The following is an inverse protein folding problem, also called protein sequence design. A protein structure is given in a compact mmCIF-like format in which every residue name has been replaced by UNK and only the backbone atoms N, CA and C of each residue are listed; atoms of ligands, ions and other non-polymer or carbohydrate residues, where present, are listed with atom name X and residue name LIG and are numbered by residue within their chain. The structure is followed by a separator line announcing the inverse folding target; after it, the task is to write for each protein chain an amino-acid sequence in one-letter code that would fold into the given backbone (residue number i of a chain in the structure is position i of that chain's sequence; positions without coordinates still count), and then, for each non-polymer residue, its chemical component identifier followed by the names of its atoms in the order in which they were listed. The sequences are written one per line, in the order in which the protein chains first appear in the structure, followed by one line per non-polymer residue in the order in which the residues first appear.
data_IF_971098533262
#
_entry.id   IF_971098533262
#
_cell.length_a   1.000
_cell.length_b   1.000
_cell.length_c   1.000
_cell.angle_alpha   90.00
_cell.angle_beta   90.00
_cell.angle_gamma   90.00
#
_symmetry.space_group_name_H-M   'P 1'
#
loop_
_entity.id
_entity.type
_entity.pdbx_description
1 polymer ?
#
# COMPACT_ATOMS: atom_id res chain seq x y z
N UNK A 1 -7.79 14.69 26.50
CA UNK A 1 -7.09 12.82 26.29
C UNK A 1 -5.98 13.93 25.89
N UNK A 2 -4.70 13.13 26.40
CA UNK A 2 -3.21 13.23 26.32
C UNK A 2 -3.18 12.41 25.36
N UNK A 3 -2.38 13.32 24.01
CA UNK A 3 -1.85 12.42 23.02
C UNK A 3 -0.77 11.52 22.89
N UNK A 4 -0.66 10.57 22.90
CA UNK A 4 0.18 9.29 22.82
C UNK A 4 0.68 8.99 21.55
N UNK A 5 1.82 9.70 20.83
CA UNK A 5 2.66 9.34 19.72
C UNK A 5 2.81 7.73 19.56
N UNK A 6 2.72 7.45 18.55
CA UNK A 6 2.84 5.84 17.84
C UNK A 6 1.99 4.88 18.70
N UNK A 7 0.94 5.52 19.52
CA UNK A 7 0.57 4.49 19.91
C UNK A 7 -1.06 3.93 19.64
N UNK A 8 -1.69 3.13 20.47
CA UNK A 8 -3.17 2.63 19.22
C UNK A 8 -3.70 3.48 19.45
N UNK A 9 -5.01 3.36 18.37
CA UNK A 9 -5.67 4.29 17.73
C UNK A 9 -6.48 5.05 18.33
N UNK A 10 -7.37 6.01 18.63
CA UNK A 10 -8.68 6.31 19.14
C UNK A 10 -9.98 6.16 18.10
N UNK A 11 -9.81 5.51 17.26
CA UNK A 11 -10.83 5.24 15.92
C UNK A 11 -11.88 4.72 16.55
N UNK A 12 -11.35 3.43 17.66
CA UNK A 12 -11.76 2.79 18.42
C UNK A 12 -11.65 1.72 19.59
N UNK A 13 -12.76 1.13 20.50
CA UNK A 13 -12.07 0.58 21.86
C UNK A 13 -11.37 -0.65 21.59
N UNK A 14 -10.35 -0.38 22.15
CA UNK A 14 -9.77 -1.76 22.49
C UNK A 14 -9.94 -2.64 23.37
N UNK A 15 -10.03 -3.98 22.61
CA UNK A 15 -9.96 -5.33 23.49
C UNK A 15 -8.12 -5.95 24.13
N UNK A 16 -8.71 -7.49 24.32
CA UNK A 16 -7.40 -7.70 24.52
C UNK A 16 -6.64 -7.45 23.36
N UNK A 17 -4.87 -7.55 23.91
CA UNK A 17 -4.20 -7.32 22.76
C UNK A 17 -3.77 -8.96 21.63
N UNK A 18 -4.13 -8.55 20.43
CA UNK A 18 -4.11 -9.33 19.38
C UNK A 18 -3.11 -10.55 19.71
N UNK A 19 -1.84 -10.30 20.07
CA UNK A 19 -1.01 -11.58 20.30
C UNK A 19 -1.43 -12.43 21.64
N UNK A 20 -2.26 -12.28 22.23
CA UNK A 20 -3.07 -12.76 23.19
C UNK A 20 -4.02 -13.88 22.45
N UNK A 21 -4.86 -13.24 21.86
CA UNK A 21 -5.89 -13.41 21.23
C UNK A 21 -5.79 -14.19 19.64
N UNK A 22 -4.73 -14.19 18.62
CA UNK A 22 -4.15 -14.76 17.63
C UNK A 22 -4.76 -15.89 17.00
N UNK A 23 -5.28 -15.84 16.11
CA UNK A 23 -5.83 -17.04 15.78
C UNK A 23 -4.26 -18.44 16.03
N UNK A 24 -4.34 -19.54 15.39
CA UNK A 24 -3.69 -20.51 15.43
C UNK A 24 -3.05 -20.20 14.05
N UNK A 25 -3.66 -20.45 12.74
CA UNK A 25 -3.02 -20.03 11.75
C UNK A 25 -1.92 -18.64 11.47
N UNK A 26 -1.18 -18.68 10.96
CA UNK A 26 0.39 -18.03 10.44
C UNK A 26 -0.29 -16.73 10.13
N UNK A 27 -0.14 -15.70 11.11
CA UNK A 27 -0.33 -14.23 10.65
C UNK A 27 0.87 -13.10 9.75
N UNK A 28 0.19 -12.54 8.89
CA UNK A 28 0.86 -11.61 7.92
C UNK A 28 0.40 -10.21 7.97
N UNK A 29 1.61 -9.31 7.99
CA UNK A 29 1.60 -8.29 7.94
C UNK A 29 1.56 -7.71 6.84
N UNK A 30 0.99 -7.61 5.73
CA UNK A 30 0.90 -6.88 4.25
C UNK A 30 1.34 -5.50 3.84
N UNK A 31 1.15 -4.32 4.68
CA UNK A 31 1.78 -3.22 4.67
C UNK A 31 2.21 -2.76 5.68
N UNK A 32 4.12 -2.84 5.78
CA UNK A 32 4.36 -2.24 6.39
C UNK A 32 6.26 -2.15 5.70
N UNK A 33 6.81 -0.98 5.92
CA UNK A 33 7.68 0.14 5.10
C UNK A 33 9.40 -0.28 5.73
N UNK A 34 10.32 0.01 4.92
CA UNK A 34 11.78 -0.24 5.12
C UNK A 34 12.14 0.85 4.42
N UNK A 35 13.12 1.45 5.24
CA UNK A 35 13.95 2.24 4.28
C UNK A 35 15.12 1.66 4.21
N UNK A 36 15.48 2.33 2.65
CA UNK A 36 16.91 1.68 1.65
C UNK A 36 17.84 2.89 2.17
N UNK A 37 19.08 2.94 3.08
CA UNK A 37 19.80 3.87 3.00
C UNK A 37 20.82 3.55 2.23
N UNK A 38 21.14 2.89 1.12
CA UNK A 38 22.42 2.99 0.18
C UNK A 38 21.34 3.80 -1.05
N UNK A 39 20.08 3.52 -1.28
CA UNK A 39 19.44 4.24 -2.19
C UNK A 39 19.45 5.83 -2.35
N UNK A 40 19.02 6.08 -0.91
CA UNK A 40 18.94 7.11 -0.01
C UNK A 40 20.48 8.12 -0.38
N UNK A 41 21.22 7.60 0.03
CA UNK A 41 22.81 8.02 -0.55
C UNK A 41 23.05 8.27 -2.48
N UNK A 42 22.83 7.57 -3.19
CA UNK A 42 22.79 7.28 -4.25
C UNK A 42 21.92 8.69 -4.92
N UNK A 43 21.11 9.30 -4.44
CA UNK A 43 19.92 10.13 -5.21
C UNK A 43 20.60 11.39 -4.06
N UNK A 44 21.10 11.32 -3.28
CA UNK A 44 21.67 12.68 -2.28
C UNK A 44 22.11 13.79 -2.77
N UNK A 45 21.05 14.89 -2.89
CA UNK A 45 21.31 16.40 -3.70
C UNK A 45 21.14 16.35 -5.15
N UNK A 46 20.44 15.36 -5.38
CA UNK A 46 19.63 15.32 -6.90
C UNK A 46 18.04 15.37 -6.72
N UNK A 47 17.52 14.86 -5.29
CA UNK A 47 16.18 14.15 -4.94
C UNK A 47 15.58 15.56 -3.74
N UNK A 48 14.19 16.48 -4.15
CA UNK A 48 14.04 17.28 -3.80
C UNK A 48 12.79 16.70 -3.50
N UNK A 49 12.66 16.83 -1.86
CA UNK A 49 11.29 16.49 -1.17
C UNK A 49 9.77 17.05 -1.15
N UNK A 50 10.37 18.61 -2.19
CA UNK A 50 9.42 19.72 -2.77
C UNK A 50 8.87 19.17 -3.78
N UNK A 51 9.03 17.76 -4.35
CA UNK A 51 8.67 17.68 -5.54
C UNK A 51 7.53 16.31 -5.28
N UNK A 52 7.41 16.16 -3.84
CA UNK A 52 6.35 14.62 -3.36
C UNK A 52 5.21 15.57 -2.87
N UNK A 53 4.11 14.97 -3.48
CA UNK A 53 2.68 16.11 -2.58
C UNK A 53 2.77 16.09 -1.26
N UNK A 54 2.99 14.80 -0.55
CA UNK A 54 2.57 14.78 0.75
C UNK A 54 3.93 15.68 1.91
N UNK A 55 4.75 15.98 1.23
CA UNK A 55 5.69 17.10 1.46
C UNK A 55 5.50 18.50 1.30
N UNK A 56 5.84 19.06 -0.18
CA UNK A 56 5.19 20.10 -0.88
C UNK A 56 3.78 20.71 -0.15
N UNK A 57 2.82 20.15 0.31
CA UNK A 57 1.87 20.47 0.63
C UNK A 57 1.40 20.30 2.33
N UNK A 58 2.41 20.45 3.08
CA UNK A 58 2.61 20.32 4.12
C UNK A 58 3.05 21.48 4.86
N UNK A 59 2.16 22.26 5.96
CA UNK A 59 2.30 23.71 6.65
C UNK A 59 3.93 23.18 7.32
N UNK A 60 4.28 24.45 8.01
CA UNK A 60 5.07 24.09 9.16
C UNK A 60 5.40 23.19 10.05
N UNK A 61 4.01 23.22 10.83
CA UNK A 61 3.90 22.52 11.94
C UNK A 61 4.15 21.05 11.46
N UNK A 62 3.01 20.72 10.31
CA UNK A 62 3.07 19.39 9.85
C UNK A 62 4.81 18.95 9.36
N UNK A 63 5.41 19.63 8.69
CA UNK A 63 6.86 19.61 8.55
C UNK A 63 7.52 19.20 9.56
N UNK A 64 7.53 19.90 10.57
CA UNK A 64 8.39 19.95 12.10
C UNK A 64 7.62 18.86 12.60
N UNK A 65 6.27 17.98 12.49
CA UNK A 65 6.11 16.77 13.37
C UNK A 65 6.96 15.42 12.34
N UNK A 66 6.80 15.47 10.87
CA UNK A 66 7.32 14.86 9.99
C UNK A 66 8.61 14.09 10.32
N UNK A 67 9.90 15.25 10.48
CA UNK A 67 11.05 14.98 10.73
C UNK A 67 11.23 15.15 11.84
N UNK A 68 10.14 15.27 12.91
CA UNK A 68 10.59 14.33 14.64
C UNK A 68 10.35 13.22 14.27
N UNK A 69 9.14 12.57 13.54
CA UNK A 69 8.62 11.22 13.28
C UNK A 69 9.76 10.32 12.55
N UNK A 70 10.40 10.71 11.56
CA UNK A 70 11.47 10.15 11.10
C UNK A 70 12.49 9.95 12.17
N UNK A 71 13.03 10.87 12.67
CA UNK A 71 13.85 10.75 14.08
C UNK A 71 13.69 9.72 14.86
N UNK A 72 12.21 9.67 15.37
CA UNK A 72 11.88 8.88 16.64
C UNK A 72 11.90 7.01 16.04
N UNK A 73 11.49 7.67 14.63
CA UNK A 73 11.10 5.94 13.93
C UNK A 73 12.27 5.14 13.26
N UNK A 74 13.71 6.07 12.98
CA UNK A 74 14.14 6.04 12.41
C UNK A 74 15.39 4.13 12.63
N UNK A 75 15.07 3.58 13.81
CA UNK A 75 15.78 2.43 14.05
C UNK A 75 14.32 1.17 13.60
N UNK A 76 13.26 1.71 14.07
CA UNK A 76 12.00 1.03 13.18
C UNK A 76 11.82 0.93 11.48
N UNK A 77 12.58 1.71 10.93
CA UNK A 77 12.69 2.37 9.45
C UNK A 77 13.51 1.56 8.94
N UNK A 78 14.67 1.31 9.46
CA UNK A 78 16.09 0.69 9.01
C UNK A 78 16.83 -0.47 9.91
N UNK A 79 16.36 -0.89 10.98
CA UNK A 79 16.84 -1.92 11.59
C UNK A 79 16.16 -3.33 11.93
N UNK A 80 16.06 -4.38 11.55
CA UNK A 80 15.73 -5.50 11.47
C UNK A 80 15.45 -6.00 12.72
N UNK A 81 16.80 -6.10 13.30
CA UNK A 81 16.07 -6.28 14.87
C UNK A 81 15.00 -5.74 15.48
N UNK A 82 14.84 -4.45 15.52
CA UNK A 82 13.79 -3.54 15.98
C UNK A 82 12.49 -4.10 15.68
N UNK A 83 12.26 -4.13 14.26
CA UNK A 83 11.40 -4.90 13.61
C UNK A 83 11.00 -6.06 13.89
N UNK A 84 11.40 -7.21 14.04
CA UNK A 84 11.51 -8.58 14.98
C UNK A 84 11.04 -8.67 16.17
N UNK A 85 11.31 -7.71 17.09
CA UNK A 85 10.66 -7.24 18.46
C UNK A 85 9.52 -6.60 18.38
N UNK A 86 9.12 -5.80 17.49
CA UNK A 86 7.96 -5.20 17.24
C UNK A 86 7.05 -6.02 16.68
N UNK A 87 7.39 -7.14 15.63
CA UNK A 87 6.30 -8.47 15.44
C UNK A 87 6.02 -9.27 16.39
N UNK A 88 6.96 -9.62 17.10
CA UNK A 88 6.80 -10.78 17.75
C UNK A 88 5.72 -9.87 18.99
N UNK A 89 5.93 -8.75 19.89
CA UNK A 89 5.15 -7.97 20.24
C UNK A 89 3.73 -7.85 20.11
N UNK A 90 3.31 -8.17 18.77
CA UNK A 90 2.14 -8.04 18.18
C UNK A 90 1.85 -9.15 17.83
N UNK A 91 2.86 -10.33 17.57
CA UNK A 91 1.62 -11.40 17.76
C UNK A 91 1.90 -11.71 15.64
N UNK A 92 2.83 -10.71 15.22
CA UNK A 92 3.07 -10.89 13.67
C UNK A 92 4.09 -12.04 13.38
N UNK A 93 3.91 -13.02 12.84
CA UNK A 93 4.57 -14.17 12.67
C UNK A 93 5.52 -13.63 11.09
N UNK A 94 4.98 -13.34 9.89
CA UNK A 94 5.54 -12.69 9.13
C UNK A 94 5.33 -11.13 8.38
N UNK A 95 6.13 -10.11 7.77
CA UNK A 95 6.31 -9.36 7.15
C UNK A 95 6.22 -9.34 5.44
N UNK A 96 5.55 -8.50 5.04
CA UNK A 96 5.85 -8.26 3.65
C UNK A 96 6.61 -7.13 3.39
N UNK A 97 7.79 -6.44 3.56
CA UNK A 97 8.51 -5.61 3.54
C UNK A 97 8.24 -4.93 2.24
N UNK A 98 8.13 -3.30 2.05
CA UNK A 98 7.71 -2.71 1.03
C UNK A 98 8.52 -1.06 1.07
N UNK A 99 9.10 -0.61 0.26
CA UNK A 99 9.93 0.50 0.42
C UNK A 99 9.23 1.19 1.00
N UNK A 100 9.73 2.53 1.83
CA UNK A 100 9.33 3.58 2.25
C UNK A 100 8.00 4.57 0.85
N UNK A 101 7.22 5.19 0.73
CA UNK A 101 6.52 5.60 -0.17
C UNK A 101 7.43 6.60 -1.22
N UNK A 102 8.19 7.02 -0.50
CA UNK A 102 8.95 8.66 -1.05
C UNK A 102 10.59 7.92 -1.85
N UNK A 103 10.53 6.70 -1.34
CA UNK A 103 11.94 6.04 -2.62
C UNK A 103 11.43 5.62 -3.93
N UNK A 104 10.48 6.23 -4.10
CA UNK A 104 10.35 5.85 -5.71
C UNK A 104 11.00 6.33 -6.77
N UNK A 105 11.34 8.40 -6.19
CA UNK A 105 12.39 8.56 -7.10
C UNK A 105 11.61 9.11 -8.57
N UNK A 106 10.59 9.19 -8.37
CA UNK A 106 10.04 9.50 -9.82
C UNK A 106 10.83 10.74 -10.75
N UNK A 107 10.83 11.69 -9.69
CA UNK A 107 11.47 13.32 -10.11
C UNK A 107 12.91 13.54 -10.04
N UNK A 108 13.58 11.97 -9.76
CA UNK A 108 15.19 12.54 -9.99
C UNK A 108 15.41 11.99 -11.71
N UNK A 109 16.32 12.04 -12.19
CA UNK A 109 16.68 11.84 -13.26
C UNK A 109 16.98 10.25 -13.88
N UNK A 110 16.37 9.84 -15.20
CA UNK A 110 16.09 8.80 -15.21
C UNK A 110 17.58 7.42 -14.56
N UNK A 111 18.39 7.49 -14.84
CA UNK A 111 19.39 6.72 -14.73
C UNK A 111 19.57 6.75 -13.34
N UNK A 112 19.65 8.15 -12.61
CA UNK A 112 19.95 7.37 -11.18
C UNK A 112 18.76 7.03 -10.79
N UNK A 113 17.89 7.16 -10.97
CA UNK A 113 16.62 6.59 -10.67
C UNK A 113 16.50 5.28 -10.94
N UNK A 114 17.03 4.65 -11.70
CA UNK A 114 16.74 3.38 -12.09
C UNK A 114 18.03 2.29 -10.94
N UNK A 115 18.94 2.98 -10.86
CA UNK A 115 20.21 2.36 -10.20
C UNK A 115 19.89 2.32 -8.46
N UNK A 116 19.49 3.55 -7.95
CA UNK A 116 18.33 3.57 -6.58
C UNK A 116 17.36 2.49 -6.67
N UNK A 117 17.08 2.14 -7.93
CA UNK A 117 15.44 1.59 -7.45
C UNK A 117 15.87 0.02 -7.66
N UNK A 118 17.01 -0.09 -8.23
CA UNK A 118 17.37 -1.49 -8.22
C UNK A 118 18.43 -1.83 -6.99
N UNK A 119 18.98 -1.14 -6.68
CA UNK A 119 19.47 -0.89 -5.11
C UNK A 119 18.37 -1.74 -4.29
N UNK A 120 17.05 -0.64 -4.43
CA UNK A 120 16.12 -0.68 -3.06
C UNK A 120 15.89 -2.02 -3.21
N UNK A 121 15.48 -3.12 -4.69
CA UNK A 121 15.00 -4.13 -4.72
C UNK A 121 15.97 -5.36 -3.96
N UNK A 122 17.11 -5.20 -4.62
CA UNK A 122 18.58 -5.82 -4.22
C UNK A 122 18.15 -6.25 -2.76
N UNK A 123 18.11 -4.95 -1.85
CA UNK A 123 18.04 -5.19 -0.52
C UNK A 123 17.24 -5.77 0.41
N UNK A 124 16.02 -5.13 -0.46
CA UNK A 124 14.54 -5.78 -0.14
C UNK A 124 14.45 -7.47 0.23
N UNK A 125 14.83 -7.73 -1.07
CA UNK A 125 15.12 -9.10 -1.24
C UNK A 125 16.71 -9.87 -0.42
N UNK A 126 17.46 -9.24 -0.67
CA UNK A 126 18.66 -9.48 0.50
C UNK A 126 17.91 -9.92 1.91
N UNK A 127 17.30 -8.68 2.54
CA UNK A 127 16.65 -8.98 3.65
C UNK A 127 16.07 -9.84 4.04
N UNK A 128 14.87 -9.76 3.23
CA UNK A 128 13.94 -11.00 2.97
C UNK A 128 14.83 -12.48 2.65
N UNK A 129 15.58 -12.86 1.98
CA UNK A 129 15.78 -14.13 1.73
C UNK A 129 16.96 -14.32 3.28
N UNK A 130 17.59 -13.58 3.99
CA UNK A 130 18.51 -13.68 5.42
C UNK A 130 16.99 -14.38 6.49
N UNK A 131 16.01 -13.93 5.94
CA UNK A 131 15.09 -14.18 7.32
C UNK A 131 13.55 -14.59 6.51
N UNK A 132 13.84 -15.76 5.80
CA UNK A 132 12.85 -15.85 5.15
C UNK A 132 11.59 -16.41 6.01
N UNK A 133 12.00 -17.08 6.82
CA UNK A 133 11.06 -17.45 8.36
C UNK A 133 10.21 -16.09 8.46
N UNK A 134 10.59 -15.31 8.71
CA UNK A 134 9.96 -13.89 8.90
C UNK A 134 9.66 -12.66 8.01
N UNK A 135 10.09 -12.56 6.73
CA UNK A 135 9.98 -11.75 5.46
C UNK A 135 10.03 -12.47 4.36
N UNK A 136 8.99 -11.28 3.75
CA UNK A 136 8.88 -11.33 2.31
C UNK A 136 9.35 -10.24 1.41
N UNK A 137 9.16 -10.02 0.54
CA UNK A 137 10.00 -8.15 0.01
C UNK A 137 8.77 -8.08 -1.34
N UNK A 138 8.37 -7.44 -1.30
CA UNK A 138 7.85 -6.38 -2.51
C UNK A 138 8.99 -5.25 -3.06
N UNK A 139 9.11 -5.12 -4.10
CA UNK A 139 9.97 -4.36 -4.77
C UNK A 139 9.13 -2.29 -5.22
N UNK A 140 10.24 -2.25 -5.81
CA UNK A 140 9.22 -0.96 -6.81
C UNK A 140 10.14 -0.72 -7.89
N UNK A 141 9.74 -0.22 -8.99
CA UNK A 141 9.59 -0.05 -10.20
C UNK A 141 10.11 1.84 -10.98
N UNK A 142 10.82 1.64 -11.67
CA UNK A 142 11.09 2.91 -12.63
C UNK A 142 9.99 3.27 -13.27
N UNK A 143 9.33 4.20 -12.74
CA UNK A 143 7.77 4.43 -13.45
C UNK A 143 8.18 5.34 -14.27
N UNK A 144 9.03 6.26 -14.83
CA UNK A 144 9.72 6.89 -15.44
C UNK A 144 10.18 6.34 -17.16
N UNK A 145 10.05 5.36 -17.01
CA UNK A 145 9.77 4.29 -18.42
C UNK A 145 9.02 2.81 -18.40
N UNK A 146 8.25 2.39 -19.16
CA UNK A 146 7.56 1.33 -18.75
C UNK A 146 8.06 0.41 -19.28
N UNK A 147 8.44 0.13 -20.58
CA UNK A 147 9.91 -1.02 -21.03
C UNK A 147 10.57 -1.36 -19.95
N UNK A 148 11.63 -0.33 -19.31
CA UNK A 148 12.48 -0.46 -18.37
C UNK A 148 11.78 -1.10 -17.08
N UNK A 149 10.71 -0.39 -16.39
CA UNK A 149 9.74 -1.09 -14.92
C UNK A 149 9.66 -2.36 -15.50
N UNK A 150 8.89 -3.37 -16.67
CA UNK A 150 8.36 -4.03 -16.95
C UNK A 150 9.43 -5.23 -16.76
N UNK A 151 10.94 -4.75 -17.71
CA UNK A 151 11.94 -5.29 -17.80
C UNK A 151 12.73 -5.83 -16.26
N UNK A 152 12.36 -4.88 -15.64
CA UNK A 152 12.89 -4.81 -14.09
C UNK A 152 11.45 -5.50 -13.54
N UNK A 153 10.97 -5.52 -13.28
CA UNK A 153 9.65 -6.71 -12.60
C UNK A 153 10.21 -7.98 -13.27
N UNK A 154 10.43 -8.45 -14.39
CA UNK A 154 10.87 -9.53 -14.56
C UNK A 154 11.95 -10.60 -14.18
N UNK A 155 13.10 -9.10 -13.81
CA UNK A 155 14.16 -9.42 -13.44
C UNK A 155 14.33 -9.94 -11.69
N UNK A 156 13.60 -8.75 -11.15
CA UNK A 156 13.40 -8.86 -9.39
C UNK A 156 12.35 -10.43 -9.55
N UNK A 157 11.33 -10.73 -10.41
CA UNK A 157 10.85 -11.74 -9.95
C UNK A 157 11.46 -13.49 -10.65
N UNK A 158 12.46 -13.24 -11.36
CA UNK A 158 12.88 -14.38 -11.82
C UNK A 158 13.94 -14.52 -11.12
N UNK A 159 14.52 -13.42 -10.22
CA UNK A 159 16.25 -13.64 -9.58
C UNK A 159 16.65 -13.38 -8.01
N UNK A 160 15.25 -12.43 -7.84
CA UNK A 160 15.08 -12.07 -6.60
C UNK A 160 14.03 -12.46 -5.24
N UNK A 161 13.76 -13.50 -5.73
CA UNK A 161 12.06 -13.94 -5.01
C UNK A 161 11.39 -12.74 -4.29
N UNK A 162 11.30 -11.60 -5.44
CA UNK A 162 10.66 -10.56 -5.47
C UNK A 162 8.82 -10.88 -5.49
N UNK A 163 8.19 -11.07 -4.19
CA UNK A 163 6.83 -11.38 -4.69
C UNK A 163 5.85 -10.50 -5.13
N UNK A 164 5.81 -8.93 -5.49
CA UNK A 164 4.86 -8.08 -5.71
C UNK A 164 5.86 -6.88 -6.33
N UNK A 165 4.78 -5.39 -6.25
CA UNK A 165 5.83 -4.74 -6.17
C UNK A 165 4.62 -3.57 -5.72
N UNK A 166 5.43 -2.57 -5.30
CA UNK A 166 4.56 -1.10 -5.02
C UNK A 166 4.52 -0.18 -5.97
N UNK A 167 3.76 0.64 -5.93
CA UNK A 167 4.08 2.05 -6.97
C UNK A 167 2.99 2.80 -6.64
N UNK A 168 3.16 4.52 -6.24
CA UNK A 168 2.79 5.23 -6.04
C UNK A 168 1.41 5.65 -6.84
N UNK A 169 0.57 6.01 -6.59
CA UNK A 169 -0.74 5.93 -7.25
C UNK A 169 -0.65 7.60 -8.13
N UNK A 170 -0.15 8.36 -8.60
CA UNK A 170 0.11 9.50 -9.37
C UNK A 170 1.69 9.61 -10.01
N UNK A 171 1.81 9.68 -10.93
CA UNK A 171 3.42 9.57 -11.28
C UNK A 171 3.89 10.41 -12.64
N UNK A 172 4.75 11.57 -12.29
CA UNK A 172 5.34 12.05 -13.31
C UNK A 172 4.09 12.85 -14.13
N UNK A 173 3.17 13.49 -13.72
CA UNK A 173 2.29 14.20 -14.09
C UNK A 173 0.89 12.88 -14.54
N UNK A 174 1.33 11.86 -14.27
CA UNK A 174 0.55 10.73 -15.64
C UNK A 174 -0.27 9.94 -14.71
N UNK A 175 -1.77 9.62 -14.97
CA UNK A 175 -2.43 8.41 -14.52
C UNK A 175 -1.91 7.66 -14.89
N UNK A 176 -1.98 6.11 -13.80
CA UNK A 176 -1.63 4.77 -13.26
C UNK A 176 -2.42 4.02 -14.86
N UNK A 177 -3.27 4.37 -15.47
CA UNK A 177 -3.95 4.53 -17.09
C UNK A 177 -3.28 4.88 -18.15
N UNK A 178 -2.36 5.62 -18.18
CA UNK A 178 -1.92 5.87 -19.58
C UNK A 178 -1.04 4.91 -20.01
N UNK A 179 -1.24 4.80 -21.69
CA UNK A 179 -0.80 4.15 -22.02
C UNK A 179 0.88 3.53 -22.21
N UNK A 180 1.81 4.72 -21.42
CA UNK A 180 3.14 4.04 -21.40
C UNK A 180 3.30 3.24 -20.53
N UNK A 181 2.22 3.01 -19.16
CA UNK A 181 2.38 1.67 -18.19
C UNK A 181 1.62 0.20 -18.77
N UNK A 182 1.22 0.55 -19.98
CA UNK A 182 0.39 -0.76 -19.90
C UNK A 182 1.45 -2.00 -20.59
N UNK A 183 2.26 -1.89 -20.71
CA UNK A 183 3.39 -3.40 -20.21
C UNK A 183 3.75 -3.54 -18.98
N UNK A 184 3.89 -2.80 -17.87
CA UNK A 184 3.68 -3.20 -16.42
C UNK A 184 2.49 -3.66 -16.31
N UNK A 185 1.63 -3.34 -16.92
CA UNK A 185 0.10 -4.24 -16.51
C UNK A 185 0.06 -5.48 -17.23
N UNK A 186 0.23 -5.59 -17.83
CA UNK A 186 0.77 -6.94 -18.78
C UNK A 186 1.46 -8.01 -18.18
N UNK A 187 2.97 -7.32 -17.96
CA UNK A 187 3.99 -8.32 -17.27
C UNK A 187 3.18 -8.47 -15.86
N UNK A 188 2.71 -7.97 -14.90
CA UNK A 188 2.01 -7.96 -13.72
C UNK A 188 1.19 -9.19 -14.05
N UNK A 189 0.36 -9.50 -14.79
CA UNK A 189 -0.67 -10.18 -15.43
C UNK A 189 -0.04 -11.44 -15.70
N UNK A 190 0.99 -11.46 -16.00
CA UNK A 190 1.87 -12.57 -16.99
C UNK A 190 2.47 -13.43 -15.87
N UNK A 191 3.66 -12.64 -14.96
CA UNK A 191 4.29 -13.31 -13.80
C UNK A 191 2.91 -13.50 -12.81
N UNK A 192 1.45 -13.48 -12.76
CA UNK A 192 0.72 -13.42 -11.94
C UNK A 192 0.73 -13.07 -10.48
N UNK A 193 1.69 -11.98 -10.30
CA UNK A 193 2.18 -10.82 -9.04
C UNK A 193 1.19 -9.76 -8.60
N UNK A 194 0.96 -9.82 -7.38
CA UNK A 194 0.35 -8.29 -7.02
C UNK A 194 1.10 -6.92 -7.24
N UNK A 195 0.18 -6.20 -8.01
CA UNK A 195 0.56 -4.44 -7.43
C UNK A 195 -0.08 -3.69 -6.48
N UNK A 196 0.53 -3.49 -5.18
CA UNK A 196 0.53 -2.46 -4.39
C UNK A 196 0.27 -1.47 -4.52
N UNK A 197 -0.91 -0.44 -4.63
CA UNK A 197 -1.24 0.80 -4.92
C UNK A 197 -1.18 1.30 -3.70
N UNK A 198 -0.04 2.51 -2.94
CA UNK A 198 0.25 3.59 -2.00
C UNK A 198 0.48 5.22 -2.44
N UNK A 199 -0.61 5.38 -2.11
CA UNK A 199 -0.42 6.98 -2.35
C UNK A 199 1.09 7.84 -1.69
N UNK A 200 0.78 9.26 -2.33
CA UNK A 200 1.91 9.82 -1.15
C UNK A 200 1.52 11.33 -1.80
N UNK A 201 1.08 11.81 -0.81
CA UNK A 201 -0.02 13.04 -0.92
C UNK A 201 -0.98 13.35 -1.95
N UNK A 202 -1.63 13.75 -2.16
CA UNK A 202 -2.71 14.27 -3.21
C UNK A 202 -2.12 15.68 -4.26
N UNK A 203 -1.58 15.44 -5.42
CA UNK A 203 -1.03 16.25 -6.31
C UNK A 203 -1.58 17.72 -6.54
N UNK A 204 -2.87 17.96 -5.86
CA UNK A 204 -3.66 19.50 -6.25
C UNK A 204 -3.87 19.48 -4.48
N UNK A 205 -3.22 19.50 -3.67
CA UNK A 205 -3.08 19.52 -2.45
C UNK A 205 -3.19 21.02 -1.79
N UNK A 206 -3.65 22.44 -2.70
CA UNK A 206 -2.76 23.14 -2.01
C UNK A 206 -4.14 23.31 -0.59
N UNK A 207 -5.41 23.30 -0.45
CA UNK A 207 -6.46 23.12 0.12
C UNK A 207 -6.34 21.90 1.48
N UNK A 208 -5.41 21.60 1.71
CA UNK A 208 -5.26 19.97 2.11
C UNK A 208 -3.88 20.48 3.13
N UNK A 209 -2.81 21.70 3.00
CA UNK A 209 -1.64 21.95 4.00
C UNK A 209 -1.97 21.91 5.50
N UNK A 210 -3.02 22.48 6.17
CA UNK A 210 -3.48 22.31 7.64
C UNK A 210 -3.76 21.35 8.08
N UNK A 211 -3.98 20.72 9.46
CA UNK A 211 -3.99 19.96 10.22
C UNK A 211 -3.72 18.69 10.01
N UNK A 212 -2.62 18.14 8.98
CA UNK A 212 -2.38 16.86 8.62
C UNK A 212 -2.66 16.50 7.24
N UNK A 213 -4.24 17.25 6.37
CA UNK A 213 -5.22 17.02 5.77
C UNK A 213 -4.14 15.94 4.44
N UNK A 214 -3.23 16.59 4.51
CA UNK A 214 -2.70 16.16 2.89
C UNK A 214 -2.44 14.72 3.39
N UNK A 215 -2.06 14.24 4.76
CA UNK A 215 -2.09 12.86 4.74
C UNK A 215 -4.03 11.94 4.87
N UNK A 216 -4.57 12.69 5.94
CA UNK A 216 -5.79 11.98 6.17
C UNK A 216 -6.55 12.48 5.01
N UNK A 217 -6.71 13.03 4.26
CA UNK A 217 -7.68 13.35 3.10
C UNK A 217 -6.87 12.99 2.09
N UNK A 218 -5.49 13.85 1.75
CA UNK A 218 -5.18 13.74 0.63
C UNK A 218 -4.36 11.99 -0.18
N UNK A 219 -4.23 10.98 0.49
CA UNK A 219 -3.47 9.93 0.62
C UNK A 219 -4.87 9.23 0.27
N UNK A 220 -6.16 9.19 0.81
CA UNK A 220 -7.45 8.45 0.45
C UNK A 220 -8.10 9.08 -1.02
N UNK A 221 -7.97 10.47 -1.32
CA UNK A 221 -7.98 10.88 -2.74
C UNK A 221 -7.66 10.76 -3.66
N UNK A 222 -6.10 10.79 -3.24
CA UNK A 222 -5.16 10.26 -4.43
C UNK A 222 -5.05 8.74 -4.73
N UNK A 223 -5.21 7.34 -3.63
CA UNK A 223 -5.60 6.06 -4.31
C UNK A 223 -7.53 6.82 -4.54
N UNK A 224 -8.06 7.40 -4.26
CA UNK A 224 -9.70 7.13 -5.03
C UNK A 224 -9.37 7.52 -6.44
N UNK A 225 -8.79 8.73 -6.52
CA UNK A 225 -8.70 9.31 -8.00
C UNK A 225 -7.78 8.07 -8.99
N UNK A 226 -6.91 6.90 -8.83
CA UNK A 226 -6.33 6.34 -9.47
C UNK A 226 -7.34 4.94 -9.73
N UNK A 227 -7.68 4.51 -8.55
CA UNK A 227 -8.82 3.71 -9.09
C UNK A 227 -9.90 3.62 -9.70
N UNK A 228 -10.34 4.87 -10.25
CA UNK A 228 -10.98 5.63 -10.85
C UNK A 228 -10.83 5.67 -12.06
N UNK A 229 -9.33 6.05 -12.47
CA UNK A 229 -8.60 5.90 -13.60
C UNK A 229 -8.31 4.86 -14.05
N UNK A 230 -8.08 3.24 -13.29
CA UNK A 230 -7.56 2.23 -13.52
C UNK A 230 -9.14 1.16 -14.29
N UNK A 231 -10.43 2.10 -13.74
CA UNK A 231 -11.52 1.60 -13.60
C UNK A 231 -11.91 1.77 -15.47
N UNK A 232 -12.25 3.02 -15.21
CA UNK A 232 -13.11 3.95 -16.65
C UNK A 232 -12.12 3.97 -17.72
N UNK A 233 -10.63 4.19 -17.65
CA UNK A 233 -9.93 4.21 -18.42
C UNK A 233 -9.48 3.00 -19.00
N UNK A 234 -10.09 1.58 -18.72
CA UNK A 234 -10.33 0.59 -19.11
C UNK A 234 -8.81 -0.37 -18.71
N UNK A 235 -7.98 -0.45 -17.84
CA UNK A 235 -7.06 -0.96 -17.38
C UNK A 235 -7.16 -2.38 -16.83
N UNK A 236 -8.62 -2.07 -15.98
CA UNK A 236 -8.90 -3.62 -15.16
C UNK A 236 -9.77 -4.11 -16.41
N UNK A 237 -10.22 -3.30 -17.46
CA UNK A 237 -10.89 -4.31 -18.03
C UNK A 237 -10.12 -4.81 -19.22
N UNK A 238 -8.73 -4.19 -19.76
CA UNK A 238 -7.80 -4.87 -20.63
C UNK A 238 -7.04 -6.27 -20.22
N UNK A 239 -7.11 -6.16 -18.68
CA UNK A 239 -6.11 -7.00 -17.62
C UNK A 239 -6.94 -7.87 -16.53
N UNK A 240 -7.59 -8.84 -17.23
CA UNK A 240 -8.78 -9.16 -16.12
C UNK A 240 -8.00 -10.48 -15.23
N UNK A 241 -6.77 -10.81 -15.50
CA UNK A 241 -6.26 -11.06 -13.94
C UNK A 241 -5.40 -10.29 -13.19
N UNK A 242 -5.38 -9.36 -13.44
CA UNK A 242 -4.47 -8.42 -12.90
C UNK A 242 -4.73 -8.01 -11.36
N UNK A 243 -3.83 -8.28 -10.27
CA UNK A 243 -4.01 -8.33 -8.30
C UNK A 243 -3.72 -7.31 -8.44
N UNK A 244 -4.74 -6.29 -8.09
CA UNK A 244 -4.36 -5.01 -7.49
C UNK A 244 -4.65 -4.66 -6.30
N UNK A 245 -3.23 -4.42 -5.15
CA UNK A 245 -3.90 -5.02 -3.88
C UNK A 245 -3.52 -3.47 -3.20
N UNK A 246 -4.69 -3.04 -2.62
CA UNK A 246 -4.78 -0.93 -2.11
C UNK A 246 -4.57 -0.69 -0.81
N UNK A 247 -3.98 0.30 -0.51
CA UNK A 247 -3.56 0.66 0.95
C UNK A 247 -4.61 1.45 1.33
N UNK A 248 -4.72 1.59 2.96
CA UNK A 248 -5.54 2.33 3.78
C UNK A 248 -7.67 1.80 2.92
N UNK A 249 -7.30 0.69 3.30
CA UNK A 249 -8.73 0.32 2.67
C UNK A 249 -9.58 0.72 1.46
N UNK A 250 -8.17 1.18 0.58
CA UNK A 250 -8.49 1.67 -0.82
C UNK A 250 -9.60 3.02 -0.60
N UNK A 251 -8.91 3.68 -0.01
CA UNK A 251 -9.40 4.93 0.14
C UNK A 251 -11.30 5.40 0.39
N UNK A 252 -11.63 6.50 -0.65
CA UNK A 252 -12.95 6.96 -0.21
C UNK A 252 -13.63 5.65 -1.38
N UNK A 253 -13.01 5.64 -2.54
CA UNK A 253 -14.12 4.35 -3.53
C UNK A 253 -14.43 3.42 -2.88
N UNK A 254 -13.93 2.34 -2.48
CA UNK A 254 -14.52 1.42 -1.81
C UNK A 254 -15.92 1.54 -1.03
N UNK A 255 -16.11 2.74 -0.01
CA UNK A 255 -16.99 3.15 0.83
C UNK A 255 -18.17 3.76 -0.14
N UNK A 256 -17.93 4.47 -1.18
CA UNK A 256 -19.08 5.56 -1.51
C UNK A 256 -19.00 4.66 -3.24
N UNK A 257 -18.35 3.34 -3.77
CA UNK A 257 -18.74 3.17 -5.06
C UNK A 257 -20.07 3.00 -5.77
N UNK A 258 -21.21 3.18 -4.91
CA UNK A 258 -22.60 2.79 -5.94
C UNK A 258 -22.68 4.33 -6.33
N UNK A 259 -22.38 5.70 -6.10
CA UNK A 259 -22.32 6.78 -6.76
C UNK A 259 -21.68 6.51 -8.30
N UNK A 260 -20.66 5.47 -8.48
CA UNK A 260 -19.75 5.55 -9.56
C UNK A 260 -21.01 4.70 -11.04
N UNK A 261 -21.40 3.76 -9.92
CA UNK A 261 -22.35 2.70 -10.55
C UNK A 261 -23.96 3.64 -11.06
N UNK A 262 -24.31 4.46 -10.15
CA UNK A 262 -25.26 5.33 -10.91
C UNK A 262 -24.84 6.48 -11.76
N UNK A 263 -23.78 6.81 -11.91
CA UNK A 263 -23.59 8.06 -13.10
C UNK A 263 -22.92 7.30 -13.93
N UNK A 264 -22.47 5.67 -14.11
CA UNK A 264 -22.19 5.10 -15.15
C UNK A 264 -23.26 4.26 -16.03
N UNK A 265 -24.51 4.50 -15.14
CA UNK A 265 -25.90 4.30 -15.94
C UNK A 265 -26.88 5.21 -16.11
N UNK A 266 -26.79 6.74 -15.77
CA UNK A 266 -27.34 7.22 -16.07
C UNK A 266 -26.96 8.68 -17.03
N UNK A 267 -25.47 8.49 -17.32
CA UNK A 267 -24.80 9.76 -18.28
C UNK A 267 -23.92 8.75 -19.08
N UNK A 268 -24.05 9.25 -20.64
CA UNK A 268 -22.95 8.81 -21.25
C UNK A 268 -21.86 8.72 -21.29
N UNK A 269 -20.96 10.27 -20.94
CA UNK A 269 -19.83 10.48 -20.37
C UNK A 269 -19.33 9.59 -19.33
N UNK A 270 -19.56 8.94 -18.96
CA UNK A 270 -19.85 8.31 -17.51
C UNK A 270 -19.45 6.38 -18.08
N UNK A 271 -19.53 5.89 -19.14
CA UNK A 271 -19.44 4.91 -19.91
C UNK A 271 -18.15 3.86 -19.49
N UNK A 272 -17.07 5.01 -19.21
CA UNK A 272 -15.63 4.77 -19.47
C UNK A 272 -15.01 3.92 -20.88
N UNK A 273 -14.13 3.42 -20.91
CA UNK A 273 -13.46 2.87 -22.13
C UNK A 273 -13.56 1.69 -22.33
N UNK A 274 -15.00 1.39 -22.88
CA UNK A 274 -15.05 0.03 -23.58
C UNK A 274 -15.57 -1.30 -22.24
N UNK A 275 -15.99 -0.40 -20.72
CA UNK A 275 -15.94 -1.44 -19.75
C UNK A 275 -17.52 -2.49 -19.85
N UNK A 276 -17.07 -3.45 -19.99
CA UNK A 276 -18.45 -4.50 -20.29
C UNK A 276 -19.23 -4.45 -18.66
N UNK A 277 -18.53 -4.59 -17.77
CA UNK A 277 -19.36 -4.61 -16.51
C UNK A 277 -19.40 -2.96 -15.67
N UNK A 278 -20.40 -3.20 -14.54
CA UNK A 278 -20.27 -1.55 -13.63
C UNK A 278 -19.35 -1.77 -12.98
N UNK A 279 -18.70 -0.16 -13.02
CA UNK A 279 -17.46 0.13 -12.21
C UNK A 279 -17.35 -0.94 -11.10
N UNK A 280 -18.38 -0.89 -10.45
CA UNK A 280 -17.87 -1.24 -8.84
C UNK A 280 -17.69 -3.14 -8.61
N UNK A 281 -17.79 -3.38 -9.80
CA UNK A 281 -17.65 -5.20 -10.02
C UNK A 281 -16.06 -5.35 -10.59
N UNK A 282 -15.31 -4.06 -10.95
CA UNK A 282 -14.37 -4.06 -11.05
C UNK A 282 -13.19 -3.71 -9.07
N UNK A 283 -14.01 -3.25 -8.43
CA UNK A 283 -13.00 -3.31 -6.95
C UNK A 283 -13.44 -4.80 -6.29
N UNK A 284 -14.37 -5.26 -6.71
CA UNK A 284 -15.31 -6.31 -6.15
C UNK A 284 -13.22 -8.09 -6.71
N UNK A 285 -12.65 -7.06 -7.22
CA UNK A 285 -11.31 -8.30 -8.24
C UNK A 285 -9.96 -7.79 -7.67
N UNK A 286 -10.14 -6.63 -6.58
CA UNK A 286 -9.05 -5.79 -5.75
C UNK A 286 -9.37 -6.07 -4.12
N UNK A 287 -7.73 -6.33 -3.92
CA UNK A 287 -7.36 -6.41 -2.36
C UNK A 287 -7.85 -5.44 -1.68
N UNK A 288 -7.79 -5.19 -0.33
CA UNK A 288 -7.51 -4.00 0.50
C UNK A 288 -7.40 -4.53 1.91
N UNK A 289 -6.11 -3.76 2.35
CA UNK A 289 -5.46 -3.49 3.52
C UNK A 289 -6.33 -3.15 4.81
N UNK A 290 -6.54 -3.36 6.02
CA UNK A 290 -6.97 -3.18 6.82
C UNK A 290 -6.81 -1.93 7.99
N UNK A 291 -6.16 -0.96 7.33
CA UNK A 291 -5.84 0.00 8.02
C UNK A 291 -6.64 0.57 7.73
N UNK A 292 -7.88 1.35 8.10
CA UNK A 292 -8.96 2.00 8.55
C UNK A 292 -9.61 2.17 10.17
N UNK A 293 -8.73 1.52 11.17
CA UNK A 293 -8.24 2.14 12.55
C UNK A 293 -10.05 1.54 13.16
N UNK A 294 -11.31 1.83 12.48
CA UNK A 294 -12.50 1.47 12.86
C UNK A 294 -13.24 -0.17 12.90
N UNK A 295 -13.81 -1.17 13.67
CA UNK A 295 -14.45 -1.63 13.39
C UNK A 295 -15.63 -2.02 12.53
N UNK A 296 -16.55 -1.03 12.10
CA UNK A 296 -17.57 -0.55 11.61
C UNK A 296 -16.91 -0.91 10.10
N UNK A 297 -15.93 0.25 9.99
CA UNK A 297 -14.95 0.56 8.67
C UNK A 297 -14.78 -1.15 7.69
N UNK A 298 -14.20 -1.71 8.78
CA UNK A 298 -13.43 -3.08 8.49
C UNK A 298 -14.62 -3.47 7.99
N UNK A 299 -15.51 -4.09 9.00
CA UNK A 299 -16.82 -4.39 8.72
C UNK A 299 -17.40 -4.25 7.38
N UNK A 300 -17.37 -3.22 7.16
CA UNK A 300 -17.92 -3.04 5.64
C UNK A 300 -17.67 -3.32 4.50
N UNK A 301 -16.05 -3.11 4.25
CA UNK A 301 -15.19 -3.62 3.38
C UNK A 301 -15.62 -5.11 3.22
N UNK A 302 -15.48 -5.70 4.93
CA UNK A 302 -15.48 -7.49 4.37
C UNK A 302 -16.67 -7.91 3.85
N UNK A 303 -18.18 -7.12 4.25
CA UNK A 303 -19.20 -7.65 4.09
C UNK A 303 -19.26 -7.03 2.35
N UNK A 304 -18.74 -6.33 1.85
CA UNK A 304 -18.91 -5.54 0.47
C UNK A 304 -18.29 -6.07 -0.56
N UNK A 305 -16.70 -6.56 0.14
CA UNK A 305 -15.64 -7.38 -1.01
C UNK A 305 -15.49 -8.55 -0.78
N UNK A 306 -16.05 -8.96 0.13
CA UNK A 306 -15.28 -10.38 0.64
C UNK A 306 -14.36 -10.63 1.71
N UNK A 307 -14.63 -11.23 2.95
CA UNK A 307 -13.45 -11.58 3.78
C UNK A 307 -11.85 -12.11 2.85
N UNK A 308 -12.17 -12.70 1.83
CA UNK A 308 -11.18 -13.34 1.04
C UNK A 308 -10.42 -12.12 -0.01
N UNK A 309 -10.73 -10.69 -0.25
CA UNK A 309 -10.70 -9.91 -0.29
C UNK A 309 -9.78 -8.83 0.33
N UNK A 310 -9.94 -9.16 2.11
CA UNK A 310 -9.32 -8.66 2.60
C UNK A 310 -8.24 -9.12 3.27
N UNK A 311 -6.74 -8.02 3.42
CA UNK A 311 -5.44 -8.76 3.68
C UNK A 311 -5.25 -7.57 4.90
N UNK A 312 -4.86 -8.61 6.06
CA UNK A 312 -4.41 -7.57 7.30
C UNK A 312 -2.59 -6.77 6.91
N UNK A 313 -3.19 -5.57 7.93
CA UNK A 313 -1.76 -4.72 6.80
C UNK A 313 -1.57 -3.52 8.35
N UNK A 314 -0.53 -3.13 8.18
CA UNK A 314 -0.20 -2.19 9.73
C UNK A 314 0.40 -0.65 8.96
N UNK A 315 0.88 -0.49 7.85
CA UNK A 315 1.34 0.98 7.59
C UNK A 315 2.81 1.49 8.66
N UNK A 316 3.39 -0.13 9.63
CA UNK A 316 4.36 0.35 10.19
C UNK A 316 5.80 1.03 9.38
N UNK A 317 6.44 1.78 10.07
CA UNK A 317 6.61 1.86 11.17
C UNK A 317 5.64 3.50 11.35
N UNK A 318 4.90 3.92 10.56
CA UNK A 318 4.79 5.58 10.83
C UNK A 318 3.36 5.68 11.78
N UNK A 319 3.27 7.12 12.09
CA UNK A 319 2.45 7.66 13.23
C UNK A 319 0.75 7.22 12.97
N UNK A 320 0.99 6.76 11.67
CA UNK A 320 -0.52 6.94 11.38
C UNK A 320 -0.90 4.91 11.33
N UNK A 321 0.11 4.13 11.85
CA UNK A 321 0.11 2.74 11.89
C UNK A 321 -0.86 2.24 13.06
N UNK A 322 -1.11 0.92 11.99
CA UNK A 322 -2.25 0.32 13.26
C UNK A 322 -1.46 -0.44 13.94
N UNK A 323 -1.52 -0.36 15.64
CA UNK A 323 -0.58 -0.41 16.08
C UNK A 323 -0.64 -1.83 16.80
N UNK A 324 -2.32 -2.46 16.75
CA UNK A 324 -2.66 -3.77 17.08
C UNK A 324 -3.66 -4.36 15.99
N UNK A 325 -3.03 -4.84 14.93
CA UNK A 325 -3.77 -4.85 13.50
C UNK A 325 -4.50 -6.45 13.67
N UNK A 326 -3.96 -7.46 14.55
CA UNK A 326 -5.12 -8.56 15.07
C UNK A 326 -5.99 -8.70 15.39
N UNK A 327 -5.93 -7.52 16.54
CA UNK A 327 -7.20 -7.37 17.86
C UNK A 327 -7.92 -6.75 16.95
N UNK A 328 -7.83 -5.74 15.44
CA UNK A 328 -8.55 -4.99 14.88
C UNK A 328 -9.94 -6.15 14.22
N UNK A 329 -8.89 -7.21 13.61
CA UNK A 329 -10.06 -7.90 12.85
C UNK A 329 -10.39 -9.09 13.74
N UNK A 330 -9.99 -9.10 15.16
CA UNK A 330 -10.57 -10.13 16.41
C UNK A 330 -11.66 -9.70 16.79
N UNK A 331 -11.49 -8.48 16.67
CA UNK A 331 -12.91 -7.10 17.45
C UNK A 331 -13.95 -7.45 16.79
N UNK A 332 -13.92 -7.25 15.21
CA UNK A 332 -14.75 -7.06 14.35
C UNK A 332 -15.73 -7.92 14.47
N UNK A 333 -17.22 -7.20 14.74
CA UNK A 333 -18.23 -8.58 15.17
C UNK A 333 -18.63 -9.22 13.85
N UNK A 334 -18.97 -10.99 14.00
CA UNK A 334 -19.68 -11.40 13.52
C UNK A 334 -19.06 -12.01 12.27
N UNK A 335 -17.15 -12.27 12.59
CA UNK A 335 -16.79 -12.75 11.75
C UNK A 335 -16.32 -14.36 11.90
N UNK A 336 -17.21 -14.91 11.27
CA UNK A 336 -15.93 -16.56 11.18
C UNK A 336 -14.93 -16.56 12.05
N UNK A 337 -14.40 -17.63 12.57
CA UNK A 337 -13.08 -17.96 12.47
C UNK A 337 -12.29 -18.34 11.13
N UNK A 338 -12.96 -18.74 10.16
CA UNK A 338 -11.80 -19.29 8.88
C UNK A 338 -12.13 -17.51 8.26
N UNK A 339 -13.06 -16.60 8.43
CA UNK A 339 -12.99 -15.30 7.77
C UNK A 339 -11.37 -14.56 8.73
N UNK A 340 -11.66 -14.77 9.90
CA UNK A 340 -10.64 -14.08 10.55
C UNK A 340 -9.20 -14.92 9.97
N UNK A 341 -9.06 -16.08 9.91
CA UNK A 341 -7.81 -16.87 9.56
C UNK A 341 -7.40 -16.27 8.16
N UNK A 342 -8.78 -16.29 7.35
CA UNK A 342 -8.06 -15.52 5.82
C UNK A 342 -7.71 -14.00 5.95
N UNK A 343 -8.26 -13.37 6.46
CA UNK A 343 -7.72 -12.09 6.66
C UNK A 343 -6.20 -11.30 7.59
N UNK A 344 -6.39 -12.47 8.76
CA UNK A 344 -4.62 -12.19 9.54
C UNK A 344 -4.15 -12.95 8.52
N UNK A 345 -4.46 -14.07 7.70
CA UNK A 345 -2.78 -14.21 6.79
C UNK A 345 -3.11 -15.37 5.38
N UNK A 346 -4.05 -16.06 5.75
CA UNK A 346 -4.34 -16.94 4.35
C UNK A 346 -4.78 -16.34 3.46
N UNK A 347 -4.73 -14.83 3.10
CA UNK A 347 -5.38 -13.97 1.65
C UNK A 347 -3.94 -13.47 1.28
N UNK A 348 -2.75 -12.78 2.39
CA UNK A 348 -1.68 -12.36 2.55
C UNK A 348 -0.68 -13.32 1.45
N UNK A 349 -0.83 -15.07 2.18
CA UNK A 349 0.05 -16.18 1.89
C UNK A 349 -0.25 -16.55 0.40
N UNK A 350 -1.60 -16.20 0.32
CA UNK A 350 -2.35 -16.66 -1.24
C UNK A 350 -2.16 -15.53 -2.13
N UNK A 351 -2.19 -14.35 -2.17
CA UNK A 351 -2.11 -13.45 -2.76
C UNK A 351 -0.08 -12.81 -3.34
N UNK A 352 0.61 -13.26 -2.71
CA UNK A 352 2.27 -13.05 -2.18
C UNK A 352 2.89 -14.73 -2.90
N UNK A 353 2.05 -15.69 -2.63
CA UNK A 353 2.49 -17.21 -2.97
C UNK A 353 3.03 -17.62 -1.88
N UNK A 354 3.26 -17.56 -0.93
CA UNK A 354 4.19 -17.39 0.21
C UNK A 354 3.22 -18.78 1.43
N UNK A 355 4.62 -20.02 1.78
CA UNK A 355 4.54 -21.47 1.63
C UNK A 355 4.46 -21.21 3.42
#
# INVERSE_FOLDING_TARGET
MSIKPYGSTSGRNHGKPGVETRPPSKTVDAHCHLHIQEAADLVQGLFDQQDIPAFRHANQITTNQNIQQIKDRFMDLTNVETRLKKMDSQGIDLQVLIPVPFQHYCNVKSEVAYKAIETINNKLSETANNRKDRFVALGTLPMQNGDIAAKEMERCVNELDIRGFQIITFQDGKELSHPSYDGIWETATKLDIPIFLHPNGYPEGERLKDHYFINIIGNPMDTTAALHHLIFDGTMEKNPNLKIFVAHGGGYLPAYSARIDHAWGARPDCRGNNLKHKPSDYLKRMYFDTVVFSFDQLKYLIDKYGADHIVMGTDYPYDMAEDDPIEHVMGTEGLSKDQIEMITGGNACSLFKIK
#
